data_IF_900873482745
#
_entry.id   IF_900873482745
#
_cell.length_a   1.000
_cell.length_b   1.000
_cell.length_c   1.000
_cell.angle_alpha   90.00
_cell.angle_beta   90.00
_cell.angle_gamma   90.00
#
_symmetry.space_group_name_H-M   'P 1'
#
loop_
_entity.id
_entity.type
_entity.pdbx_description
1 polymer ?
#
# COMPACT_ATOMS: atom_id res chain seq x y z
N UNK A 1 -17.95 -15.56 0.18
CA UNK A 1 -18.50 -14.27 -0.09
C UNK A 1 -19.69 -13.87 -0.83
N UNK A 2 -18.75 -13.69 -2.05
CA UNK A 2 -18.83 -13.51 -3.11
C UNK A 2 -20.33 -14.36 -3.98
N UNK A 3 -20.27 -15.06 -3.87
CA UNK A 3 -21.29 -16.40 -3.94
C UNK A 3 -22.65 -15.86 -4.31
N UNK A 4 -23.50 -14.82 -3.60
CA UNK A 4 -24.56 -14.40 -3.74
C UNK A 4 -24.52 -13.33 -4.43
N UNK A 5 -23.66 -12.73 -5.57
CA UNK A 5 -23.54 -11.83 -6.52
C UNK A 5 -23.15 -12.24 -7.46
N UNK A 6 -22.31 -13.44 -7.66
CA UNK A 6 -21.39 -14.01 -8.65
C UNK A 6 -21.67 -15.30 -9.04
N UNK A 7 -22.61 -15.94 -9.03
CA UNK A 7 -23.35 -17.23 -8.53
C UNK A 7 -22.48 -18.03 -9.14
N UNK A 8 -22.54 -17.94 -10.74
CA UNK A 8 -22.05 -18.87 -11.41
C UNK A 8 -20.30 -18.63 -11.90
N UNK A 9 -19.69 -17.84 -11.48
CA UNK A 9 -18.03 -17.59 -11.30
C UNK A 9 -17.69 -18.29 -10.01
N UNK A 10 -18.30 -17.90 -9.02
CA UNK A 10 -17.88 -18.65 -7.59
C UNK A 10 -18.00 -19.92 -7.89
N UNK A 11 -19.21 -20.63 -8.30
CA UNK A 11 -19.50 -22.24 -8.48
C UNK A 11 -18.61 -22.69 -9.67
N UNK A 12 -18.00 -22.29 -10.71
CA UNK A 12 -17.00 -22.41 -10.79
C UNK A 12 -15.88 -22.58 -10.64
N UNK A 13 -15.23 -22.17 -9.55
CA UNK A 13 -13.93 -21.53 -9.15
C UNK A 13 -13.89 -22.21 -7.57
N UNK A 14 -14.88 -22.75 -7.06
CA UNK A 14 -14.95 -23.77 -6.09
C UNK A 14 -14.56 -25.02 -6.06
N UNK A 15 -15.35 -25.37 -7.57
CA UNK A 15 -15.16 -26.62 -8.66
C UNK A 15 -13.97 -26.92 -8.39
N UNK A 16 -12.97 -26.68 -8.99
CA UNK A 16 -11.35 -26.37 -8.57
C UNK A 16 -10.99 -26.93 -7.78
N UNK A 17 -11.43 -27.16 -6.89
CA UNK A 17 -10.42 -26.96 -5.43
C UNK A 17 -11.33 -28.18 -4.56
N UNK A 18 -12.82 -27.57 -4.73
CA UNK A 18 -14.03 -28.46 -3.60
C UNK A 18 -14.85 -29.20 -4.34
N UNK A 19 -15.66 -30.36 -3.84
CA UNK A 19 -16.17 -30.99 -3.90
C UNK A 19 -17.92 -30.47 -3.37
N UNK A 20 -19.10 -30.75 -4.41
CA UNK A 20 -20.11 -30.12 -3.93
C UNK A 20 -20.67 -28.40 -4.32
N UNK A 21 -21.14 -27.79 -3.83
CA UNK A 21 -21.48 -26.39 -4.37
C UNK A 21 -21.20 -25.51 -2.87
N UNK A 22 -20.47 -24.31 -3.43
CA UNK A 22 -20.20 -22.70 -2.97
C UNK A 22 -21.75 -22.43 -2.40
N UNK A 23 -22.80 -22.26 -2.92
CA UNK A 23 -23.94 -22.14 -2.07
C UNK A 23 -24.60 -23.06 -1.11
N UNK A 24 -23.99 -24.08 -1.18
CA UNK A 24 -24.01 -25.17 0.43
C UNK A 24 -23.34 -24.84 1.45
N UNK A 25 -22.40 -24.79 1.06
CA UNK A 25 -21.15 -24.32 1.70
C UNK A 25 -21.49 -23.62 2.82
N UNK A 26 -21.16 -24.05 3.92
CA UNK A 26 -21.47 -23.50 5.33
C UNK A 26 -20.77 -21.93 5.57
N UNK A 27 -21.33 -20.79 6.12
CA UNK A 27 -20.67 -19.43 6.11
C UNK A 27 -19.45 -19.49 6.56
N UNK A 28 -18.29 -18.78 5.94
CA UNK A 28 -17.26 -18.52 6.50
C UNK A 28 -17.50 -18.15 8.34
N UNK A 29 -16.90 -18.45 9.03
CA UNK A 29 -16.44 -18.14 10.24
C UNK A 29 -15.89 -17.24 10.76
N UNK A 30 -15.90 -16.17 11.19
CA UNK A 30 -15.08 -15.13 11.52
C UNK A 30 -13.96 -14.93 12.87
N UNK A 31 -14.27 -16.41 13.69
CA UNK A 31 -13.52 -16.47 14.84
C UNK A 31 -12.29 -16.38 14.42
N UNK A 32 -11.69 -17.62 13.66
CA UNK A 32 -9.94 -17.96 13.13
C UNK A 32 -9.01 -16.62 12.84
N UNK A 33 -10.26 -15.67 11.60
CA UNK A 33 -9.55 -14.18 11.38
C UNK A 33 -9.82 -13.52 12.55
N UNK A 34 -10.35 -13.20 13.39
CA UNK A 34 -10.26 -12.61 14.52
C UNK A 34 -9.16 -12.98 15.75
N UNK A 35 -9.04 -14.24 15.62
CA UNK A 35 -7.39 -14.92 16.50
C UNK A 35 -6.45 -14.37 15.56
N UNK A 36 -6.29 -14.55 14.17
CA UNK A 36 -5.00 -14.25 13.35
C UNK A 36 -4.64 -12.46 13.24
N UNK A 37 -5.72 -12.01 13.27
CA UNK A 37 -5.96 -10.62 13.59
C UNK A 37 -5.69 -10.23 14.30
N UNK A 38 -5.40 -10.93 16.21
CA UNK A 38 -5.47 -10.08 17.54
C UNK A 38 -4.12 -9.41 17.34
N UNK A 39 -3.80 -8.23 17.86
CA UNK A 39 -3.21 -7.71 18.13
C UNK A 39 -2.19 -7.10 17.17
N UNK A 40 -2.84 -6.90 15.83
CA UNK A 40 -2.69 -6.16 14.31
C UNK A 40 -3.04 -4.64 14.70
N UNK A 41 -2.30 -3.76 14.02
CA UNK A 41 -2.90 -2.13 13.76
C UNK A 41 -3.78 -2.37 12.62
N UNK A 42 -4.70 -1.80 13.36
CA UNK A 42 -6.06 -1.63 12.42
C UNK A 42 -5.80 -0.17 11.35
N UNK A 43 -4.96 0.55 11.58
CA UNK A 43 -4.81 1.70 10.98
C UNK A 43 -3.59 1.42 10.37
N UNK A 44 -3.05 0.54 10.22
CA UNK A 44 -1.60 0.55 9.23
C UNK A 44 -1.39 0.23 7.99
N UNK A 45 -2.87 -0.15 7.52
CA UNK A 45 -3.23 0.13 5.87
C UNK A 45 -3.05 1.51 5.35
N UNK A 46 -4.12 1.92 6.02
CA UNK A 46 -4.40 3.31 6.26
C UNK A 46 -3.48 4.13 6.04
N UNK A 47 -2.39 4.18 7.29
CA UNK A 47 -0.99 4.84 7.19
C UNK A 47 -0.33 4.75 5.99
N UNK A 48 0.15 3.46 5.86
CA UNK A 48 0.78 2.59 4.39
C UNK A 48 0.35 3.68 3.28
N UNK A 49 -0.80 3.67 2.51
CA UNK A 49 -1.35 4.36 1.73
C UNK A 49 -1.09 5.59 1.91
N UNK A 50 -1.14 6.58 2.48
CA UNK A 50 -0.38 7.97 2.72
C UNK A 50 1.11 8.05 2.28
N UNK A 51 1.64 6.89 2.54
CA UNK A 51 3.03 6.94 2.16
C UNK A 51 3.18 6.65 0.31
N UNK A 52 2.09 5.72 0.21
CA UNK A 52 2.18 5.43 -1.07
C UNK A 52 1.67 6.78 -2.07
N UNK A 53 0.68 6.96 -1.53
CA UNK A 53 0.21 8.69 -2.04
C UNK A 53 1.13 8.87 -2.66
N UNK A 54 2.07 9.44 -1.09
CA UNK A 54 3.47 10.33 -1.27
C UNK A 54 4.82 9.68 -3.23
N UNK A 55 4.89 8.87 -2.68
CA UNK A 55 5.46 8.03 -3.58
C UNK A 55 4.85 8.22 -5.27
N UNK A 56 3.60 7.84 -5.12
CA UNK A 56 2.96 8.07 -6.54
C UNK A 56 2.84 9.37 -7.18
N UNK A 57 2.65 10.60 -6.38
CA UNK A 57 2.53 11.83 -6.23
C UNK A 57 3.77 12.57 -7.27
N UNK A 58 4.61 11.96 -6.40
CA UNK A 58 6.37 12.39 -7.29
C UNK A 58 6.61 12.20 -8.48
N UNK A 59 6.02 10.81 -9.23
CA UNK A 59 5.89 10.54 -10.57
C UNK A 59 5.05 10.87 -11.56
N UNK A 60 3.65 11.35 -10.96
CA UNK A 60 2.66 12.47 -11.24
C UNK A 60 2.98 13.33 -11.31
N UNK A 61 4.15 14.28 -10.61
CA UNK A 61 4.79 15.86 -10.73
C UNK A 61 5.20 15.83 -12.36
N UNK A 62 6.44 14.38 -12.22
CA UNK A 62 7.05 14.44 -12.64
C UNK A 62 6.33 14.43 -14.34
N UNK A 63 5.34 14.20 -14.51
CA UNK A 63 4.78 13.43 -15.81
C UNK A 63 5.15 12.04 -16.06
N UNK A 64 5.48 11.41 -15.41
CA UNK A 64 5.93 9.66 -15.92
C UNK A 64 4.87 8.63 -15.45
N UNK A 65 5.87 7.72 -16.03
CA UNK A 65 4.20 6.57 -15.60
C UNK A 65 4.48 5.94 -14.68
N UNK A 66 3.11 5.51 -13.95
CA UNK A 66 3.91 5.02 -12.42
C UNK A 66 4.42 3.71 -12.54
N UNK A 67 4.94 3.03 -14.06
CA UNK A 67 5.78 1.59 -14.30
C UNK A 67 7.36 2.28 -14.08
N UNK A 68 7.54 3.55 -14.18
CA UNK A 68 8.95 4.04 -13.63
C UNK A 68 9.64 4.19 -12.77
N UNK A 69 10.62 2.84 -12.36
CA UNK A 69 10.86 3.02 -11.45
C UNK A 69 11.78 4.06 -10.69
N UNK A 70 11.76 4.07 -9.39
CA UNK A 70 12.60 5.01 -8.74
C UNK A 70 14.08 4.33 -8.15
N UNK A 71 15.01 5.21 -8.22
CA UNK A 71 16.05 4.70 -8.24
C UNK A 71 16.56 5.00 -6.98
N UNK A 72 16.22 6.04 -6.48
CA UNK A 72 16.31 6.39 -4.89
C UNK A 72 15.38 7.49 -4.57
N UNK A 73 15.06 6.96 -2.99
CA UNK A 73 13.86 8.04 -2.34
C UNK A 73 14.42 8.13 -0.71
N UNK A 74 13.60 9.67 -0.32
CA UNK A 74 13.54 10.19 1.15
C UNK A 74 12.75 10.41 1.09
N UNK A 75 11.69 9.77 2.03
CA UNK A 75 10.53 10.27 3.10
C UNK A 75 10.73 10.67 4.10
N UNK A 76 10.16 12.26 4.19
CA UNK A 76 9.79 12.95 5.44
C UNK A 76 9.07 12.07 6.15
N UNK A 77 8.68 12.00 7.46
CA UNK A 77 7.75 11.80 8.56
C UNK A 77 7.64 12.62 8.91
N UNK A 78 6.91 13.45 9.62
CA UNK A 78 6.49 14.83 10.54
C UNK A 78 6.35 13.87 12.04
N UNK A 79 7.68 14.84 12.70
CA UNK A 79 7.93 14.08 14.10
C UNK A 79 7.14 13.80 15.27
N UNK A 80 6.04 14.59 14.96
CA UNK A 80 4.88 14.77 15.72
C UNK A 80 4.05 13.86 15.57
N UNK A 81 4.39 12.58 14.56
CA UNK A 81 3.47 11.45 14.28
C UNK A 81 4.30 10.43 13.79
N UNK A 82 4.85 9.57 15.37
CA UNK A 82 5.69 8.75 14.76
C UNK A 82 4.95 7.24 14.18
N UNK A 83 4.06 7.47 14.74
CA UNK A 83 2.96 6.30 13.91
C UNK A 83 3.10 5.80 12.63
N UNK A 84 3.45 7.08 11.99
CA UNK A 84 3.39 7.12 10.33
C UNK A 84 5.28 6.33 9.54
N UNK A 85 6.09 6.79 10.62
CA UNK A 85 7.13 5.97 10.56
C UNK A 85 7.22 4.47 10.74
N UNK A 86 6.73 3.75 12.02
CA UNK A 86 6.65 2.71 12.05
C UNK A 86 5.83 1.93 11.21
N UNK A 87 4.94 2.39 10.55
CA UNK A 87 3.88 1.97 9.78
C UNK A 87 4.77 1.48 8.40
N UNK A 88 5.49 2.57 7.84
CA UNK A 88 6.50 2.43 6.65
C UNK A 88 7.00 1.78 6.97
N UNK A 89 7.94 1.66 7.95
CA UNK A 89 9.11 0.45 8.22
C UNK A 89 8.32 -0.96 8.35
N UNK A 90 7.41 -0.84 9.06
CA UNK A 90 6.60 -2.38 8.98
C UNK A 90 5.97 -3.04 7.86
N UNK A 91 5.68 -1.99 6.52
CA UNK A 91 5.47 -2.36 5.49
C UNK A 91 6.41 -1.89 4.05
N UNK A 92 7.62 -1.85 4.61
CA UNK A 92 8.70 -1.24 3.75
C UNK A 92 8.97 -1.76 2.29
N UNK A 93 8.88 -3.47 2.55
CA UNK A 93 8.97 -4.26 1.27
C UNK A 93 7.95 -3.74 0.58
N UNK A 94 6.94 -4.08 1.16
CA UNK A 94 5.54 -3.98 -0.11
C UNK A 94 5.40 -2.32 -0.72
N UNK A 95 5.90 -1.44 -0.13
CA UNK A 95 5.82 0.07 -0.44
C UNK A 95 7.14 0.38 -1.67
N UNK A 96 8.32 -0.82 -1.94
CA UNK A 96 9.01 -0.90 -2.16
C UNK A 96 8.75 -1.08 -3.28
N UNK A 97 7.71 -2.89 -3.50
CA UNK A 97 7.30 -3.09 -4.69
C UNK A 97 6.57 -2.18 -5.39
N UNK A 98 5.61 -1.96 -4.62
CA UNK A 98 4.03 -1.19 -5.59
C UNK A 98 4.62 0.03 -6.21
N UNK A 99 5.42 1.05 -5.15
CA UNK A 99 6.21 2.21 -5.92
C UNK A 99 7.27 1.73 -7.03
N UNK A 100 7.99 0.88 -6.95
CA UNK A 100 9.23 -0.10 -7.37
C UNK A 100 9.81 0.97 -7.76
N UNK A 101 10.44 0.83 -6.18
CA UNK A 101 11.71 1.39 -5.75
C UNK A 101 13.07 0.57 -5.87
N UNK A 102 13.88 0.84 -6.62
CA UNK A 102 15.23 -0.09 -7.20
C UNK A 102 16.56 -0.45 -6.58
N UNK A 103 16.07 1.17 -5.54
CA UNK A 103 17.62 1.67 -5.11
C UNK A 103 17.36 1.83 -3.27
N UNK A 104 18.28 3.00 -2.41
CA UNK A 104 17.98 3.60 -1.57
C UNK A 104 16.29 4.10 -0.83
N UNK A 105 16.23 3.51 0.02
CA UNK A 105 14.62 3.96 0.54
C UNK A 105 14.81 4.64 1.96
N UNK A 106 14.98 6.08 2.50
CA UNK A 106 15.26 6.48 3.37
C UNK A 106 14.22 6.96 3.85
N UNK A 107 13.71 7.00 5.33
CA UNK A 107 12.93 7.36 6.33
C UNK A 107 13.64 8.52 7.37
N UNK A 108 13.41 9.51 7.29
CA UNK A 108 13.94 10.65 8.00
C UNK A 108 12.59 11.37 8.69
N UNK A 109 12.75 11.63 9.85
CA UNK A 109 12.24 12.56 10.56
C UNK A 109 12.12 13.85 11.03
N UNK A 110 10.91 14.45 9.89
CA UNK A 110 11.27 16.01 9.82
C UNK A 110 10.48 16.94 11.20
N UNK A 111 11.21 17.70 11.04
CA UNK A 111 10.37 18.66 12.26
C UNK A 111 9.63 19.31 11.78
N UNK A 112 8.12 19.17 12.72
CA UNK A 112 6.65 20.21 12.24
C UNK A 112 7.17 21.63 11.49
N UNK A 113 7.33 21.17 9.94
CA UNK A 113 6.82 22.49 9.22
C UNK A 113 5.52 23.49 9.85
N UNK A 114 6.50 25.29 9.92
CA UNK A 114 5.19 25.66 10.89
C UNK A 114 4.32 25.63 9.47
N UNK A 115 4.15 25.87 8.98
CA UNK A 115 3.10 25.46 7.35
C UNK A 115 2.31 24.14 7.40
N UNK A 116 2.47 23.75 8.84
CA UNK A 116 1.09 22.14 8.35
C UNK A 116 -0.12 23.23 9.18
N UNK A 117 -0.72 23.67 7.54
CA UNK A 117 -2.63 24.38 7.56
C UNK A 117 -2.81 22.74 7.91
N UNK A 118 -4.18 22.65 8.73
CA UNK A 118 -4.99 21.44 8.96
C UNK A 118 -4.94 21.05 7.71
N UNK A 119 -4.48 19.48 7.39
CA UNK A 119 -4.74 18.84 5.61
C UNK A 119 -3.20 18.84 5.30
N UNK A 120 -2.66 18.92 5.63
CA UNK A 120 -0.46 18.49 5.29
C UNK A 120 -0.49 16.39 5.53
N UNK A 121 -0.42 16.45 4.21
CA UNK A 121 0.02 14.77 4.68
C UNK A 121 1.17 14.95 5.58
N UNK A 122 1.26 13.60 7.00
CA UNK A 122 2.12 13.67 7.92
C UNK A 122 3.29 13.02 7.14
N UNK A 123 3.39 12.44 5.68
CA UNK A 123 4.58 12.02 5.02
C UNK A 123 4.87 12.52 3.41
N UNK A 124 5.97 12.58 3.31
CA UNK A 124 6.28 13.72 2.12
C UNK A 124 7.60 12.62 1.38
N UNK A 125 7.80 12.87 0.21
CA UNK A 125 9.11 12.94 -0.14
C UNK A 125 9.87 14.00 -0.60
N UNK A 126 10.84 14.15 0.52
CA UNK A 126 12.36 15.08 0.43
C UNK A 126 13.08 14.86 -0.66
N UNK A 127 12.95 13.59 -1.23
CA UNK A 127 14.17 13.49 -2.65
C UNK A 127 13.58 12.05 -2.69
N UNK A 128 13.50 12.39 -4.79
CA UNK A 128 13.52 10.56 -5.37
C UNK A 128 14.62 11.31 -6.54
N UNK A 129 15.02 10.14 -7.13
CA UNK A 129 15.65 9.90 -8.55
C UNK A 129 14.65 9.04 -9.21
N UNK A 130 14.05 9.86 -10.72
CA UNK A 130 13.54 8.25 -10.84
C UNK A 130 14.24 8.21 -12.20
N UNK A 131 13.98 6.73 -12.71
CA UNK A 131 14.65 6.14 -13.85
C UNK A 131 13.82 5.94 -15.47
N UNK A 132 14.22 5.70 -15.97
CA UNK A 132 13.65 5.87 -17.61
C UNK A 132 12.51 5.22 -17.77
N UNK A 133 11.56 5.91 -18.36
CA UNK A 133 10.30 5.11 -18.67
C UNK A 133 10.18 3.97 -18.99
N UNK A 134 9.83 2.35 -19.02
CA UNK A 134 9.20 1.74 -19.63
C UNK A 134 8.96 2.06 -21.09
N UNK A 135 10.06 1.68 -22.33
CA UNK A 135 8.88 1.77 -23.41
C UNK A 135 7.75 1.47 -23.74
N UNK A 136 6.98 2.17 -24.26
CA UNK A 136 5.61 1.34 -24.80
C UNK A 136 5.54 0.43 -25.53
N UNK A 137 4.94 -1.03 -25.04
CA UNK A 137 5.35 -1.82 -26.38
C UNK A 137 3.94 -1.43 -27.08
N UNK A 138 4.02 -1.55 -28.74
CA UNK A 138 3.12 -1.65 -29.79
C UNK A 138 2.41 -2.61 -29.71
#
# INVERSE_FOLDING_TARGET
LLAPFLPFATEEVWSWYRSGSVHRAAWPQSGGLREASAGADAELVARAGVALAALRKVKSEAKTSQKTPILSVALAVAADRPEYAEAVEAVRADLTEAAKVTGPFTVEQAAPTADSAEGASPVAVTAAELGEAPAKKK
#
